data_IF_919672279350
#
_entry.id   IF_919672279350
#
_cell.length_a   1.000
_cell.length_b   1.000
_cell.length_c   1.000
_cell.angle_alpha   90.00
_cell.angle_beta   90.00
_cell.angle_gamma   90.00
#
_symmetry.space_group_name_H-M   'P 1'
#
loop_
_entity.id
_entity.type
_entity.pdbx_description
1 polymer ?
#
# COMPACT_ATOMS: atom_id res chain seq x y z
N UNK A 1 -8.64 -4.14 -63.94
CA UNK A 1 -8.58 -3.98 -63.15
C UNK A 1 -7.06 -4.79 -62.55
N UNK A 2 -6.19 -3.81 -61.91
CA UNK A 2 -4.39 -4.14 -61.95
C UNK A 2 -4.35 -4.93 -60.52
N UNK A 3 -3.74 -6.15 -60.13
CA UNK A 3 -3.50 -6.72 -59.09
C UNK A 3 -2.25 -6.26 -58.58
N UNK A 4 -1.75 -5.80 -57.84
CA UNK A 4 -0.19 -5.43 -57.38
C UNK A 4 0.25 -6.64 -56.64
N UNK A 5 1.77 -6.99 -57.10
CA UNK A 5 2.10 -8.15 -56.70
C UNK A 5 3.17 -7.78 -55.79
N UNK A 6 3.80 -8.65 -54.94
CA UNK A 6 5.02 -8.81 -53.84
C UNK A 6 4.76 -8.29 -52.86
N UNK A 7 5.55 -9.67 -52.01
CA UNK A 7 6.50 -9.35 -50.58
C UNK A 7 5.78 -9.79 -49.50
N UNK A 8 6.48 -10.03 -48.46
CA UNK A 8 7.80 -11.24 -48.42
C UNK A 8 7.92 -12.09 -46.99
N UNK A 9 7.06 -13.15 -47.14
CA UNK A 9 8.14 -14.08 -45.86
C UNK A 9 9.06 -14.63 -46.41
N UNK A 10 10.38 -14.41 -45.01
CA UNK A 10 10.19 -15.91 -44.49
C UNK A 10 11.08 -15.59 -42.85
N UNK A 11 10.55 -16.05 -42.10
CA UNK A 11 11.35 -16.97 -41.26
C UNK A 11 12.08 -16.35 -39.93
N UNK A 12 11.43 -16.92 -39.18
CA UNK A 12 12.40 -17.59 -37.91
C UNK A 12 13.17 -16.96 -36.71
N UNK A 13 12.80 -17.47 -35.27
CA UNK A 13 12.98 -17.74 -34.12
C UNK A 13 13.53 -16.68 -33.09
N UNK A 14 12.76 -16.91 -31.94
CA UNK A 14 13.14 -16.85 -30.84
C UNK A 14 13.28 -15.36 -30.52
N UNK A 15 11.96 -14.88 -29.20
CA UNK A 15 12.88 -14.75 -27.77
C UNK A 15 11.49 -14.98 -27.39
N UNK A 16 11.25 -16.12 -27.00
CA UNK A 16 10.71 -16.73 -25.60
C UNK A 16 11.72 -15.73 -24.32
N UNK A 17 11.10 -14.34 -24.08
CA UNK A 17 11.57 -13.65 -22.55
C UNK A 17 10.63 -12.14 -22.87
N UNK A 18 9.38 -12.65 -22.62
CA UNK A 18 8.65 -11.48 -21.55
C UNK A 18 7.88 -11.98 -20.61
N UNK A 19 7.96 -13.22 -20.01
CA UNK A 19 7.42 -14.04 -19.03
C UNK A 19 8.43 -14.22 -17.98
N UNK A 20 9.11 -13.32 -17.89
CA UNK A 20 10.48 -12.87 -16.53
C UNK A 20 10.57 -11.56 -16.24
N UNK A 21 9.49 -11.43 -15.74
CA UNK A 21 9.33 -10.36 -14.54
C UNK A 21 7.69 -10.21 -13.87
N UNK A 22 8.00 -12.14 -13.43
CA UNK A 22 6.36 -12.79 -12.95
C UNK A 22 6.41 -13.09 -11.55
N UNK A 23 8.07 -13.55 -11.26
CA UNK A 23 8.00 -15.19 -10.62
C UNK A 23 9.19 -14.22 -9.76
N UNK A 24 9.44 -13.03 -9.22
CA UNK A 24 9.83 -12.52 -7.73
C UNK A 24 8.91 -11.70 -6.99
N UNK A 25 7.74 -12.35 -6.85
CA UNK A 25 6.71 -11.87 -5.76
C UNK A 25 5.77 -12.51 -4.77
N UNK A 26 6.94 -14.04 -5.39
CA UNK A 26 6.14 -15.36 -4.72
C UNK A 26 7.35 -15.54 -3.60
N UNK A 27 6.29 -15.55 -1.89
CA UNK A 27 7.41 -15.40 -0.55
C UNK A 27 7.29 -14.57 0.04
N UNK A 28 6.08 -14.03 0.16
CA UNK A 28 5.83 -13.23 1.43
C UNK A 28 5.66 -14.30 2.49
N UNK A 29 6.05 -15.54 2.55
CA UNK A 29 5.49 -16.85 3.91
C UNK A 29 4.91 -15.95 4.57
N UNK A 30 3.78 -16.39 5.20
CA UNK A 30 3.20 -16.10 5.70
C UNK A 30 3.45 -17.27 7.32
N UNK A 31 4.76 -17.01 7.50
CA UNK A 31 5.53 -17.50 8.49
C UNK A 31 4.61 -17.23 10.12
N UNK A 32 3.61 -17.97 10.83
CA UNK A 32 3.81 -17.66 12.15
C UNK A 32 4.53 -18.03 12.55
N UNK A 33 5.14 -16.70 13.44
CA UNK A 33 6.70 -17.29 14.07
C UNK A 33 7.10 -15.87 14.59
N UNK A 34 6.73 -15.86 16.08
CA UNK A 34 7.66 -14.88 16.98
C UNK A 34 7.21 -13.68 17.02
N UNK A 35 6.23 -12.88 17.67
CA UNK A 35 6.11 -11.45 18.95
C UNK A 35 6.46 -10.29 18.25
N UNK A 36 7.48 -10.08 17.10
CA UNK A 36 8.14 -8.78 17.24
C UNK A 36 7.22 -8.03 15.68
N UNK A 37 6.94 -8.74 14.51
CA UNK A 37 6.31 -8.36 13.39
C UNK A 37 5.54 -6.59 13.84
N UNK A 38 4.63 -6.93 14.56
CA UNK A 38 3.39 -6.70 14.49
C UNK A 38 3.62 -4.98 15.42
N UNK A 39 4.76 -4.90 16.16
CA UNK A 39 5.10 -3.58 17.23
C UNK A 39 5.78 -2.88 15.68
N UNK A 40 6.96 -3.50 14.51
CA UNK A 40 7.55 -2.71 13.86
C UNK A 40 6.63 -2.10 12.27
N UNK A 41 6.07 -3.50 12.33
CA UNK A 41 4.61 -3.10 11.41
C UNK A 41 3.93 -1.72 11.74
N UNK A 42 3.09 -1.80 12.85
CA UNK A 42 2.83 -0.78 13.63
C UNK A 42 3.38 0.60 13.41
N UNK A 43 4.47 0.59 13.85
CA UNK A 43 5.41 1.57 13.98
C UNK A 43 5.72 2.95 12.67
N UNK A 44 5.45 1.38 11.59
CA UNK A 44 5.60 1.91 10.22
C UNK A 44 4.06 2.92 9.97
N UNK A 45 3.01 2.09 9.99
CA UNK A 45 1.85 2.20 10.08
C UNK A 45 1.50 4.30 10.13
N UNK A 46 1.93 4.01 11.86
CA UNK A 46 1.74 5.40 12.44
C UNK A 46 2.72 6.91 11.85
N UNK A 47 3.86 6.19 11.09
CA UNK A 47 4.71 6.94 10.71
C UNK A 47 4.14 7.62 9.16
N UNK A 48 3.67 6.54 8.46
CA UNK A 48 2.72 6.55 7.37
C UNK A 48 1.58 7.35 7.75
N UNK A 49 0.69 6.93 8.21
CA UNK A 49 -0.19 7.59 8.73
C UNK A 49 -0.44 9.58 9.39
N UNK A 50 0.92 9.73 10.11
CA UNK A 50 1.67 11.02 10.22
C UNK A 50 1.77 11.70 9.50
N UNK A 51 2.38 11.49 7.99
CA UNK A 51 2.64 12.03 6.96
C UNK A 51 1.67 12.26 6.32
N UNK A 52 0.87 11.32 6.31
CA UNK A 52 -0.72 11.62 5.43
C UNK A 52 -1.62 13.01 5.85
N UNK A 53 -1.78 12.75 7.70
CA UNK A 53 -2.15 14.04 8.29
C UNK A 53 -1.75 15.13 7.57
N UNK A 54 0.19 14.96 7.77
CA UNK A 54 0.40 16.21 7.64
C UNK A 54 0.39 17.21 6.10
N UNK A 55 0.55 15.69 5.30
CA UNK A 55 0.11 16.47 4.16
C UNK A 55 -1.69 17.23 3.58
N UNK A 56 -2.12 16.42 4.13
CA UNK A 56 -3.45 16.63 3.74
C UNK A 56 -3.81 17.69 4.41
N UNK A 57 -3.25 18.30 5.58
CA UNK A 57 -3.54 19.50 6.31
C UNK A 57 -2.50 20.68 5.94
N UNK A 58 -1.52 20.64 4.73
CA UNK A 58 -1.01 21.25 4.44
C UNK A 58 -1.25 21.77 2.92
N UNK A 59 -1.97 20.49 2.10
CA UNK A 59 -3.07 20.93 1.24
C UNK A 59 -3.90 22.04 1.12
N UNK A 60 -3.64 23.39 -0.23
CA UNK A 60 -4.49 24.42 -0.03
C UNK A 60 -5.98 23.78 -0.14
N UNK A 61 -6.85 25.01 0.41
CA UNK A 61 -8.21 25.09 0.66
C UNK A 61 -9.09 24.27 -0.40
N UNK A 62 -9.20 24.78 -1.71
CA UNK A 62 -9.94 24.28 -2.83
C UNK A 62 -9.29 23.19 -3.33
N UNK A 63 -8.19 21.94 -2.56
CA UNK A 63 -7.68 21.14 -3.80
C UNK A 63 -8.61 20.07 -3.54
N UNK A 64 -8.80 19.07 -4.35
CA UNK A 64 -9.91 18.32 -4.26
C UNK A 64 -8.99 17.02 -3.42
N UNK A 65 -9.39 16.38 -2.46
CA UNK A 65 -9.27 14.89 -1.73
C UNK A 65 -9.67 13.58 -2.50
N UNK A 66 -8.83 12.86 -2.90
CA UNK A 66 -9.50 11.55 -3.59
C UNK A 66 -8.88 10.34 -2.58
N UNK A 67 -9.81 9.57 -2.53
CA UNK A 67 -9.83 8.41 -1.66
C UNK A 67 -10.05 6.94 -2.79
N UNK A 68 -8.93 5.91 -2.43
CA UNK A 68 -8.80 4.68 -3.15
C UNK A 68 -9.68 3.78 -2.39
N UNK A 69 -10.59 3.01 -3.32
CA UNK A 69 -11.24 1.75 -3.12
C UNK A 69 -10.32 0.90 -2.33
N UNK A 70 -10.47 -0.42 -1.02
CA UNK A 70 -9.59 -1.32 -1.44
C UNK A 70 -9.50 -2.29 -2.57
N UNK A 71 -8.32 -3.12 -2.90
CA UNK A 71 -8.32 -3.99 -3.84
C UNK A 71 -8.61 -3.19 -5.01
N UNK A 72 -8.58 -2.01 -5.91
CA UNK A 72 -8.97 -1.45 -7.21
C UNK A 72 -7.77 -0.15 -6.87
N UNK A 73 -8.03 0.37 -8.11
CA UNK A 73 -7.47 1.67 -8.31
C UNK A 73 -8.29 3.12 -8.77
N UNK A 74 -9.54 2.30 -8.15
CA UNK A 74 -10.85 3.25 -8.70
C UNK A 74 -10.73 4.51 -6.86
N UNK A 75 -10.79 5.65 -7.58
CA UNK A 75 -10.54 6.98 -6.48
C UNK A 75 -12.11 7.57 -6.48
N UNK A 76 -12.23 7.71 -5.24
CA UNK A 76 -14.16 8.76 -5.27
C UNK A 76 -13.12 10.30 -4.38
N UNK A 77 -13.64 11.28 -4.99
CA UNK A 77 -13.85 11.96 -4.63
C UNK A 77 -14.28 12.32 -3.05
N UNK A 78 -13.66 12.47 -2.09
CA UNK A 78 -13.82 12.91 -0.37
C UNK A 78 -13.93 14.22 0.07
N UNK A 79 -14.35 14.04 1.24
CA UNK A 79 -14.97 15.85 1.60
C UNK A 79 -13.13 15.93 2.27
N UNK A 80 -12.29 16.85 2.08
CA UNK A 80 -10.99 17.18 3.22
C UNK A 80 -11.12 17.36 4.48
N UNK A 81 -12.31 17.87 4.93
CA UNK A 81 -12.21 17.66 6.27
C UNK A 81 -12.45 16.46 7.22
N UNK A 82 -13.23 15.76 6.62
CA UNK A 82 -14.00 14.58 7.09
C UNK A 82 -12.52 13.57 6.33
N UNK A 83 -12.28 13.89 5.43
CA UNK A 83 -10.67 12.80 5.94
C UNK A 83 -9.81 13.24 6.60
N UNK A 84 -9.29 13.94 6.65
CA UNK A 84 -8.66 14.63 8.15
C UNK A 84 -9.01 14.33 9.61
N UNK A 85 -10.10 14.34 9.81
CA UNK A 85 -10.68 14.04 10.61
C UNK A 85 -10.40 12.48 10.71
N UNK A 86 -11.08 11.52 10.28
CA UNK A 86 -10.81 10.19 10.00
C UNK A 86 -8.95 9.90 9.91
N UNK A 87 -8.19 10.26 8.98
CA UNK A 87 -7.06 9.96 9.22
C UNK A 87 -6.32 10.58 11.01
N UNK A 88 -6.61 11.79 12.11
CA UNK A 88 -6.25 12.25 12.73
C UNK A 88 -6.79 10.51 13.76
N UNK A 89 -7.97 10.13 13.84
CA UNK A 89 -8.90 8.89 14.50
C UNK A 89 -7.90 7.89 14.53
N UNK A 90 -7.58 7.49 13.84
CA UNK A 90 -7.10 6.30 12.79
C UNK A 90 -5.58 6.80 13.29
N UNK A 91 -4.67 7.50 13.20
CA UNK A 91 -3.82 7.38 14.26
C UNK A 91 -3.51 7.46 15.49
N UNK A 92 -4.30 8.23 15.75
CA UNK A 92 -4.79 7.66 17.81
C UNK A 92 -5.02 6.78 18.31
N UNK A 93 -5.50 5.55 17.59
CA UNK A 93 -6.11 4.25 17.53
C UNK A 93 -4.63 3.36 17.48
N UNK A 94 -4.19 3.71 16.21
CA UNK A 94 -2.33 2.71 16.22
C UNK A 94 -1.75 3.55 17.12
N UNK A 95 -1.68 4.81 17.86
CA UNK A 95 -0.46 4.61 19.19
C UNK A 95 -1.53 3.98 20.22
N UNK A 96 -2.54 4.26 19.83
CA UNK A 96 -2.97 3.51 21.71
C UNK A 96 -2.44 2.25 21.44
N UNK A 97 -3.11 1.43 20.49
CA UNK A 97 -2.54 -0.13 20.00
C UNK A 97 -1.29 -0.43 20.36
N UNK A 98 -0.18 0.78 19.84
CA UNK A 98 1.33 0.19 20.25
C UNK A 98 1.53 0.77 21.95
N UNK A 99 1.02 1.78 22.12
CA UNK A 99 0.95 1.48 23.52
C UNK A 99 0.65 0.45 24.52
N UNK A 100 -0.94 -0.18 24.58
CA UNK A 100 -1.10 -1.28 24.76
C UNK A 100 -0.31 -2.58 24.64
N UNK A 101 0.19 -2.79 23.18
CA UNK A 101 1.46 -4.06 23.01
C UNK A 101 2.63 -3.72 24.01
N UNK A 102 3.34 -2.34 24.25
CA UNK A 102 4.19 -2.80 25.08
C UNK A 102 3.68 -2.95 26.57
N UNK A 103 2.70 -2.29 26.65
CA UNK A 103 2.16 -2.55 28.52
C UNK A 103 1.94 -3.88 28.78
N UNK A 104 1.29 -4.31 27.54
CA UNK A 104 1.02 -6.17 27.59
C UNK A 104 2.13 -6.77 27.62
N UNK A 105 3.48 -6.43 27.33
CA UNK A 105 4.81 -6.86 27.45
C UNK A 105 5.67 -6.89 28.81
N UNK A 106 5.09 -5.87 29.08
CA UNK A 106 5.81 -5.69 30.48
C UNK A 106 4.83 -6.46 32.04
N UNK A 107 3.94 -6.58 31.90
CA UNK A 107 2.96 -7.35 32.47
C UNK A 107 3.06 -8.78 32.72
N UNK A 108 4.08 -9.35 31.40
CA UNK A 108 4.14 -10.61 30.97
C UNK A 108 5.56 -11.27 31.89
N UNK A 109 6.03 -10.20 32.54
CA UNK A 109 7.61 -10.90 33.36
C UNK A 109 7.64 -10.27 34.59
N UNK A 110 6.52 -10.64 35.26
CA UNK A 110 6.50 -10.71 36.55
C UNK A 110 5.43 -12.30 37.30
N UNK A 111 5.98 -13.12 36.70
CA UNK A 111 5.51 -14.29 37.59
C UNK A 111 6.13 -15.59 37.75
#
# INVERSE_FOLDING_TARGET
MTISAIGKEPGVLLTTQQEQMSSQALLRERGEGSKLPDKEELNRKIKEQKIVVDEISNLKKNRKVYRQQPNSNIFFLADKTQTLSECKITLDELKKAHQEIENSEKSKTKK
#
